data_IF_924155765130
#
_entry.id   IF_924155765130
#
_cell.length_a   1.000
_cell.length_b   1.000
_cell.length_c   1.000
_cell.angle_alpha   90.00
_cell.angle_beta   90.00
_cell.angle_gamma   90.00
#
_symmetry.space_group_name_H-M   'P 1'
#
loop_
_entity.id
_entity.type
_entity.pdbx_description
1 polymer ?
#
# COMPACT_ATOMS: atom_id res chain seq x y z
N UNK A 1 17.91 -11.36 38.37
CA UNK A 1 17.00 -11.03 37.19
C UNK A 1 16.61 -10.19 36.58
N UNK A 2 17.34 -9.22 36.14
CA UNK A 2 16.23 -8.07 35.67
C UNK A 2 15.49 -8.59 34.64
N UNK A 3 13.81 -7.65 35.07
CA UNK A 3 12.81 -8.17 34.07
C UNK A 3 13.18 -7.01 33.23
N UNK A 4 13.81 -7.14 31.97
CA UNK A 4 13.75 -6.42 30.59
C UNK A 4 11.85 -6.81 29.75
N UNK A 5 11.71 -6.01 30.83
CA UNK A 5 10.16 -5.88 30.72
C UNK A 5 9.46 -5.13 29.41
N UNK A 6 10.05 -5.22 28.22
CA UNK A 6 9.50 -4.78 26.49
C UNK A 6 7.97 -5.02 26.72
N UNK A 7 7.13 -4.13 27.37
CA UNK A 7 6.27 -4.26 27.21
C UNK A 7 5.12 -4.48 25.94
N UNK A 8 4.47 -5.95 26.09
CA UNK A 8 3.53 -6.16 24.81
C UNK A 8 2.64 -4.74 24.33
N UNK A 9 2.41 -4.69 23.30
CA UNK A 9 1.15 -3.62 22.67
C UNK A 9 -0.10 -4.68 23.25
N UNK A 10 -0.79 -3.63 23.86
CA UNK A 10 -2.00 -3.75 24.42
C UNK A 10 -3.60 -4.54 23.08
N UNK A 11 -4.33 -5.09 23.99
CA UNK A 11 -5.40 -5.52 22.89
C UNK A 11 -4.91 -6.72 22.11
N UNK A 12 -3.84 -7.45 22.50
CA UNK A 12 -3.64 -8.94 21.97
C UNK A 12 -5.32 -9.68 22.24
N UNK A 13 -5.37 -10.75 21.15
CA UNK A 13 -4.52 -11.35 19.81
C UNK A 13 -5.02 -9.96 18.58
N UNK A 14 -5.37 -8.64 19.15
CA UNK A 14 -5.92 -7.68 17.70
C UNK A 14 -7.54 -8.13 17.66
N UNK A 15 -8.25 -7.66 16.60
CA UNK A 15 -9.57 -7.47 16.07
C UNK A 15 -9.02 -8.64 14.87
N UNK A 16 -10.10 -9.84 14.65
CA UNK A 16 -10.23 -10.35 13.25
C UNK A 16 -10.05 -9.41 12.04
N UNK A 17 -9.32 -9.82 11.16
CA UNK A 17 -9.22 -8.99 9.66
C UNK A 17 -9.91 -9.76 9.01
N UNK A 18 -10.19 -8.90 8.32
CA UNK A 18 -10.95 -8.72 6.99
C UNK A 18 -10.07 -8.67 5.24
N UNK A 19 -10.81 -9.03 4.20
CA UNK A 19 -9.94 -8.82 3.11
C UNK A 19 -10.47 -7.47 2.18
N UNK A 20 -9.29 -6.39 1.98
CA UNK A 20 -10.15 -5.71 1.11
C UNK A 20 -11.01 -5.93 -0.02
N UNK A 21 -11.37 -4.78 -0.50
CA UNK A 21 -12.66 -4.88 -1.45
C UNK A 21 -11.95 -5.31 -2.65
N UNK A 22 -11.98 -6.24 -3.28
CA UNK A 22 -12.14 -6.66 -4.80
C UNK A 22 -12.39 -5.91 -5.90
N UNK A 23 -12.64 -5.12 -5.67
CA UNK A 23 -12.98 -3.96 -6.49
C UNK A 23 -11.41 -3.11 -7.02
N UNK A 24 -10.58 -3.49 -7.57
CA UNK A 24 -9.10 -3.19 -8.18
C UNK A 24 -9.11 -1.99 -9.02
N UNK A 25 -8.27 -0.74 -8.91
CA UNK A 25 -7.66 0.33 -10.18
C UNK A 25 -6.63 -0.17 -10.65
N UNK A 26 -6.28 -1.35 -10.43
CA UNK A 26 -4.67 -2.53 -11.21
C UNK A 26 -4.36 -3.29 -10.41
N UNK A 27 -3.89 -4.09 -11.05
CA UNK A 27 -2.90 -5.52 -10.74
C UNK A 27 -1.90 -5.41 -11.40
N UNK A 28 -0.43 -5.77 -10.60
CA UNK A 28 0.56 -5.58 -10.95
C UNK A 28 1.96 -7.11 -10.85
N UNK A 29 2.72 -7.03 -11.69
CA UNK A 29 3.66 -7.49 -11.22
C UNK A 29 5.53 -6.98 -12.28
N UNK A 30 6.03 -7.62 -12.17
CA UNK A 30 7.43 -7.34 -12.83
C UNK A 30 7.60 -8.66 -13.91
N UNK A 31 8.25 -7.69 -15.37
CA UNK A 31 8.43 -8.94 -15.97
C UNK A 31 10.29 -9.05 -15.60
N UNK A 32 9.77 -10.51 -15.14
CA UNK A 32 11.64 -11.24 -14.22
C UNK A 32 11.33 -12.15 -13.68
N UNK A 33 12.25 -12.28 -12.81
CA UNK A 33 12.34 -13.40 -11.62
C UNK A 33 11.95 -13.32 -10.71
N UNK A 34 11.34 -12.05 -10.45
CA UNK A 34 10.59 -11.44 -9.35
C UNK A 34 9.44 -12.60 -9.04
N UNK A 35 8.80 -12.68 -7.28
CA UNK A 35 7.97 -13.72 -7.58
C UNK A 35 6.84 -13.41 -6.79
N UNK A 36 6.81 -11.68 -7.00
CA UNK A 36 5.86 -10.26 -6.77
C UNK A 36 4.76 -10.16 -7.62
N UNK A 37 3.76 -10.21 -6.64
CA UNK A 37 2.24 -9.44 -7.53
C UNK A 37 1.66 -8.27 -6.25
N UNK A 38 1.31 -7.44 -6.98
CA UNK A 38 0.19 -6.42 -6.20
C UNK A 38 -0.76 -5.74 -6.67
N UNK A 39 -1.70 -5.36 -5.35
CA UNK A 39 -2.73 -4.66 -6.17
C UNK A 39 -2.85 -3.32 -5.69
N UNK A 40 -3.50 -2.45 -6.55
CA UNK A 40 -3.78 -1.19 -6.25
C UNK A 40 -5.04 -1.21 -6.32
N UNK A 41 -5.76 -0.04 -5.01
CA UNK A 41 -7.00 0.02 -4.71
C UNK A 41 -7.71 1.35 -3.92
N UNK A 42 -8.75 2.17 -4.82
CA UNK A 42 -8.63 3.23 -3.28
C UNK A 42 -7.30 4.47 -3.18
N UNK A 43 -6.68 4.07 -3.89
CA UNK A 43 -5.17 4.93 -4.50
C UNK A 43 -4.20 4.06 -3.51
N UNK A 44 -4.45 3.37 -3.08
CA UNK A 44 -3.42 2.66 -2.37
C UNK A 44 -2.72 1.43 -2.46
N UNK A 45 -1.77 0.92 -2.26
CA UNK A 45 -1.43 -0.49 -2.18
C UNK A 45 -2.41 -1.48 -1.53
N UNK A 46 -3.30 -2.68 -1.85
CA UNK A 46 -3.98 -3.41 -1.01
C UNK A 46 -3.31 -4.65 -1.08
N UNK A 47 -3.57 -5.78 -1.49
CA UNK A 47 -2.30 -6.98 -1.23
C UNK A 47 -1.46 -7.22 -2.09
N UNK A 48 -0.39 -7.44 -0.92
CA UNK A 48 0.71 -8.32 -1.72
C UNK A 48 0.79 -9.29 -1.94
N UNK A 49 1.55 -10.12 -2.77
CA UNK A 49 1.44 -11.52 -3.16
C UNK A 49 2.78 -12.19 -3.03
N UNK A 50 3.41 -13.11 -2.06
CA UNK A 50 4.29 -13.37 -2.03
C UNK A 50 4.66 -15.04 -1.73
N UNK A 51 5.25 -15.97 -1.97
CA UNK A 51 6.20 -16.21 -3.36
C UNK A 51 4.85 -16.26 -4.31
N UNK A 52 4.10 -16.52 -3.73
CA UNK A 52 3.21 -17.36 -4.88
C UNK A 52 1.69 -16.20 -5.00
N UNK A 53 1.26 -16.65 -6.48
CA UNK A 53 -0.10 -15.47 -6.27
C UNK A 53 -1.24 -15.97 -5.67
N UNK A 54 -0.99 -17.06 -4.77
CA UNK A 54 -2.54 -17.34 -4.32
C UNK A 54 -2.00 -17.36 -2.84
N UNK A 55 -0.94 -16.52 -2.02
CA UNK A 55 -0.16 -16.05 -0.88
C UNK A 55 -0.32 -15.01 -0.63
N UNK A 56 -1.34 -14.25 -0.44
CA UNK A 56 -1.13 -12.81 0.25
C UNK A 56 -0.36 -12.44 1.64
N UNK A 57 0.33 -11.57 1.03
CA UNK A 57 1.27 -10.90 2.57
C UNK A 57 1.10 -9.97 3.40
N UNK A 58 0.26 -9.18 2.53
CA UNK A 58 -0.46 -7.35 2.96
C UNK A 58 -1.61 -6.98 2.36
N UNK A 59 -2.60 -6.74 3.46
CA UNK A 59 -3.91 -6.39 3.41
C UNK A 59 -4.05 -4.99 2.41
N UNK A 60 -3.36 -4.18 3.44
CA UNK A 60 -3.29 -2.50 2.75
C UNK A 60 -2.36 -2.36 3.52
N UNK A 61 -1.08 -1.38 2.39
CA UNK A 61 -0.41 -0.05 2.75
C UNK A 61 -0.77 0.90 1.92
N UNK A 62 -0.70 1.94 2.78
CA UNK A 62 -1.35 3.14 2.66
C UNK A 62 -0.64 4.75 3.47
N UNK A 63 -1.16 6.01 3.86
CA UNK A 63 -0.41 6.68 4.16
C UNK A 63 -1.66 6.99 5.55
N UNK A 64 -0.99 7.77 6.20
CA UNK A 64 -2.33 8.98 7.40
C UNK A 64 -1.56 10.16 7.34
N UNK A 65 -2.20 10.88 6.77
CA UNK A 65 -1.27 12.48 6.93
C UNK A 65 -1.93 13.16 7.72
N UNK A 66 -1.24 13.67 8.97
CA UNK A 66 -2.00 14.26 10.11
C UNK A 66 -0.74 15.73 10.46
N UNK A 67 -1.20 16.87 11.20
CA UNK A 67 -0.80 18.08 11.29
C UNK A 67 -0.28 17.89 12.43
N UNK A 68 -0.24 16.99 13.71
CA UNK A 68 -0.15 17.07 15.24
C UNK A 68 -1.09 18.12 15.93
N UNK A 69 -2.08 18.05 15.19
CA UNK A 69 -2.87 19.32 15.87
C UNK A 69 -4.41 19.69 16.01
N UNK A 70 -4.35 18.05 15.35
CA UNK A 70 -6.53 17.24 15.94
C UNK A 70 -6.49 17.15 14.65
N UNK A 71 -5.81 17.61 13.39
CA UNK A 71 -6.33 16.98 11.64
C UNK A 71 -5.22 15.78 11.24
N UNK A 72 -5.91 14.38 11.13
CA UNK A 72 -5.16 13.61 10.11
C UNK A 72 -6.72 12.90 9.13
N UNK A 73 -5.88 12.71 7.90
CA UNK A 73 -6.72 11.79 6.86
C UNK A 73 -6.61 10.67 7.01
N UNK A 74 -6.56 9.21 7.26
CA UNK A 74 -6.61 8.48 6.01
C UNK A 74 -6.32 8.25 4.76
N UNK A 75 -5.60 8.35 3.81
CA UNK A 75 -5.68 8.66 2.57
C UNK A 75 -6.58 7.92 1.74
N UNK A 76 -6.60 6.68 2.01
CA UNK A 76 -7.50 5.49 1.44
C UNK A 76 -8.80 6.12 1.75
N UNK A 77 -9.49 6.98 2.65
CA UNK A 77 -10.67 7.18 2.59
C UNK A 77 -10.90 8.45 1.56
N UNK A 78 -10.00 9.03 1.63
CA UNK A 78 -10.10 10.32 0.61
C UNK A 78 -10.86 10.31 -0.36
N UNK A 79 -10.74 9.31 -1.60
CA UNK A 79 -11.59 9.23 -2.70
C UNK A 79 -11.29 10.07 -3.77
N UNK A 80 -10.28 11.07 -3.80
CA UNK A 80 -9.66 11.75 -4.55
C UNK A 80 -9.11 11.62 -4.80
N UNK A 81 -8.38 10.66 -6.30
CA UNK A 81 -7.30 10.42 -6.41
C UNK A 81 -7.55 10.32 -7.76
N UNK A 82 -6.05 10.55 -8.55
CA UNK A 82 -6.08 9.86 -10.37
C UNK A 82 -4.63 9.33 -10.42
N UNK A 83 -4.82 8.28 -11.15
CA UNK A 83 -3.62 7.02 -11.04
C UNK A 83 -3.19 7.19 -13.10
N UNK A 84 -2.17 7.32 -12.87
CA UNK A 84 -1.57 7.42 -14.35
C UNK A 84 -0.55 5.88 -14.43
N UNK A 85 -0.35 5.49 -15.68
CA UNK A 85 0.68 4.24 -16.21
C UNK A 85 1.21 5.19 -17.48
N UNK A 86 2.78 5.11 -17.36
CA UNK A 86 3.48 5.14 -18.64
C UNK A 86 2.81 4.79 -19.99
N UNK A 87 2.10 3.66 -19.93
CA UNK A 87 1.59 2.94 -21.03
C UNK A 87 0.76 2.09 -21.02
N UNK A 88 -0.81 1.46 -21.74
CA UNK A 88 -1.37 0.38 -21.36
C UNK A 88 -0.39 -0.31 -20.96
N UNK A 89 -0.93 -1.39 -20.53
CA UNK A 89 -0.22 -3.08 -19.80
C UNK A 89 1.06 -3.07 -19.14
N UNK A 90 1.81 -1.44 -18.71
CA UNK A 90 2.96 -1.40 -18.03
C UNK A 90 2.31 -1.11 -16.60
N UNK A 91 2.80 -2.10 -15.78
CA UNK A 91 2.26 -1.99 -13.84
C UNK A 91 3.26 -0.84 -13.54
N UNK A 92 3.52 0.05 -13.67
CA UNK A 92 4.23 1.32 -13.26
C UNK A 92 2.83 2.67 -12.74
N UNK A 93 3.13 3.11 -12.10
CA UNK A 93 1.89 4.12 -11.11
C UNK A 93 2.64 4.72 -10.95
N UNK A 94 1.64 6.01 -11.18
CA UNK A 94 1.48 7.31 -10.00
C UNK A 94 0.47 7.44 -9.99
N UNK A 95 -0.08 7.87 -9.00
CA UNK A 95 -1.41 8.02 -8.13
C UNK A 95 -1.15 9.51 -7.35
N UNK A 96 -1.98 10.19 -7.53
CA UNK A 96 -1.72 11.24 -6.88
C UNK A 96 -3.04 12.05 -6.20
N UNK A 97 -3.13 12.17 -4.62
CA UNK A 97 -4.29 12.23 -3.93
C UNK A 97 -4.35 13.32 -3.65
N UNK A 98 -5.40 14.14 -3.78
CA UNK A 98 -5.80 16.02 -3.81
C UNK A 98 -6.57 15.92 -2.79
N UNK A 99 -6.44 17.15 -1.29
CA UNK A 99 -6.74 17.30 -0.90
C UNK A 99 -7.02 18.87 -0.27
N UNK A 100 -7.73 19.93 0.64
CA UNK A 100 -7.28 20.82 0.28
C UNK A 100 -6.06 22.02 1.22
N UNK A 101 -5.80 20.59 1.99
CA UNK A 101 -4.76 20.62 3.01
C UNK A 101 -2.97 20.19 2.38
N UNK A 102 -3.32 19.41 1.59
CA UNK A 102 -2.30 18.33 0.94
C UNK A 102 -2.13 17.67 -0.62
N UNK A 103 -1.49 18.06 -1.34
CA UNK A 103 -1.27 17.16 -2.43
C UNK A 103 -0.01 15.98 -1.85
N UNK A 104 -0.31 14.64 -2.40
CA UNK A 104 0.65 13.24 -1.50
C UNK A 104 0.43 12.67 -3.31
N UNK A 105 1.41 12.50 -3.99
CA UNK A 105 2.03 11.83 -4.52
C UNK A 105 3.06 10.11 -4.30
N UNK A 106 2.52 9.35 -5.18
CA UNK A 106 2.90 7.69 -4.97
C UNK A 106 3.14 7.33 -6.04
N UNK A 107 4.56 6.98 -6.56
CA UNK A 107 4.97 6.31 -7.35
C UNK A 107 5.50 4.35 -6.92
N UNK A 108 4.45 3.49 -7.93
CA UNK A 108 4.81 2.08 -7.44
C UNK A 108 5.25 1.26 -8.37
N UNK A 109 6.32 0.54 -8.48
CA UNK A 109 6.35 -0.18 -9.23
C UNK A 109 7.38 -1.76 -8.74
N UNK A 110 7.00 -2.95 -8.97
CA UNK A 110 7.55 -3.80 -8.85
C UNK A 110 9.17 -4.09 -9.30
N UNK A 111 9.82 -4.65 -8.59
CA UNK A 111 11.30 -4.44 -9.51
C UNK A 111 11.51 -5.85 -10.19
N UNK A 112 12.24 -5.66 -10.94
CA UNK A 112 12.25 -6.86 -12.05
C UNK A 112 13.02 -8.08 -11.94
N UNK A 113 13.74 -7.72 -10.69
CA UNK A 113 15.10 -8.53 -10.64
C UNK A 113 15.12 -9.01 -8.69
N UNK A 114 14.45 -8.23 -8.22
CA UNK A 114 13.94 -8.88 -6.96
C UNK A 114 12.80 -8.61 -6.34
N UNK A 115 12.74 -9.78 -5.49
CA UNK A 115 11.46 -10.23 -4.95
C UNK A 115 10.70 -8.20 -3.91
N UNK A 116 10.51 -7.30 -4.55
CA UNK A 116 10.71 -5.76 -4.01
C UNK A 116 9.40 -5.51 -4.73
N UNK A 117 8.55 -4.34 -3.65
CA UNK A 117 7.53 -3.58 -4.25
C UNK A 117 8.10 -2.13 -3.86
N UNK A 118 8.42 -1.17 -5.06
CA UNK A 118 8.92 -0.15 -4.72
C UNK A 118 7.93 0.79 -4.75
N UNK A 119 8.14 1.92 -3.41
CA UNK A 119 7.07 3.01 -3.13
C UNK A 119 8.20 4.36 -3.20
N UNK A 120 7.92 5.39 -3.86
CA UNK A 120 8.34 6.62 -3.61
C UNK A 120 7.21 7.69 -3.40
N UNK A 121 7.38 8.32 -2.46
CA UNK A 121 6.57 9.49 -2.22
C UNK A 121 6.73 10.60 -2.19
N UNK A 122 5.93 11.57 -2.52
CA UNK A 122 6.39 13.15 -3.01
C UNK A 122 5.23 13.66 -2.53
#
# INVERSE_FOLDING_TARGET
MSDDGAGHAPGAPGIAPTWTSSAKDLVGSSLGPARLWFTIGFGIVNEVYYPRIDTPQIRDLGFIVADGAGFWCEVKRLGCYELETPAPGIPALRIVHRHPRFTLALRIVGAPLRDALLLEVE
#
